data_IF_082525285904
#
_entry.id   IF_082525285904
#
_cell.length_a   1.000
_cell.length_b   1.000
_cell.length_c   1.000
_cell.angle_alpha   90.00
_cell.angle_beta   90.00
_cell.angle_gamma   90.00
#
_symmetry.space_group_name_H-M   'P 1'
#
loop_
_entity.id
_entity.type
_entity.pdbx_description
1 polymer ?
#
# COMPACT_ATOMS: atom_id res chain seq x y z
N UNK A 1 9.93 -37.34 -80.23
CA UNK A 1 9.06 -37.74 -78.42
C UNK A 1 9.60 -36.65 -77.67
N UNK A 2 9.25 -35.86 -77.68
CA UNK A 2 10.26 -34.68 -76.53
C UNK A 2 9.02 -34.08 -75.44
N UNK A 3 9.39 -34.46 -73.97
CA UNK A 3 8.56 -34.08 -72.69
C UNK A 3 8.62 -32.08 -72.44
N UNK A 4 7.82 -31.90 -72.21
CA UNK A 4 7.40 -30.61 -71.61
C UNK A 4 6.48 -31.34 -70.00
N UNK A 5 6.77 -31.35 -69.25
CA UNK A 5 6.08 -30.80 -67.73
C UNK A 5 5.84 -29.23 -67.67
N UNK A 6 4.42 -28.50 -67.55
CA UNK A 6 4.65 -27.46 -66.94
C UNK A 6 3.28 -27.64 -65.85
N UNK A 7 3.52 -27.19 -64.66
CA UNK A 7 2.97 -27.31 -63.48
C UNK A 7 1.90 -26.09 -62.63
N UNK A 8 0.70 -26.66 -63.22
CA UNK A 8 -0.17 -25.65 -62.37
C UNK A 8 -0.26 -25.93 -61.17
N UNK A 9 0.59 -24.87 -60.30
CA UNK A 9 1.04 -24.88 -59.31
C UNK A 9 -0.54 -23.73 -58.59
N UNK A 10 -1.69 -24.61 -57.89
CA UNK A 10 -2.07 -23.79 -57.05
C UNK A 10 -2.22 -23.07 -55.96
N UNK A 11 -1.77 -21.71 -55.79
CA UNK A 11 -1.08 -21.12 -54.82
C UNK A 11 -1.77 -20.92 -53.48
N UNK A 12 -1.91 -22.08 -52.69
CA UNK A 12 -2.52 -21.75 -51.25
C UNK A 12 -2.56 -20.60 -50.59
N UNK A 13 -3.44 -20.04 -50.03
CA UNK A 13 -3.22 -19.14 -49.61
C UNK A 13 -2.37 -19.38 -47.98
N UNK A 14 -1.34 -18.28 -48.11
CA UNK A 14 -0.34 -18.22 -46.94
C UNK A 14 -1.41 -18.55 -45.77
N UNK A 15 -1.32 -18.86 -44.45
CA UNK A 15 -2.21 -19.02 -43.39
C UNK A 15 -1.59 -17.54 -42.62
N UNK A 16 -2.31 -16.60 -42.58
CA UNK A 16 -1.82 -15.24 -41.52
C UNK A 16 -1.85 -15.89 -40.50
N UNK A 17 -0.25 -15.34 -39.66
CA UNK A 17 0.41 -15.30 -38.48
C UNK A 17 -0.42 -14.57 -37.08
N UNK A 18 -1.30 -15.42 -37.03
CA UNK A 18 -3.18 -15.57 -36.21
C UNK A 18 -2.15 -15.29 -34.18
N UNK A 19 -1.88 -13.69 -34.31
CA UNK A 19 -1.94 -13.97 -32.72
C UNK A 19 -1.93 -15.02 -31.63
N UNK A 20 -0.13 -14.73 -31.36
CA UNK A 20 0.38 -15.80 -30.36
C UNK A 20 -0.02 -15.70 -28.96
N UNK A 21 -1.15 -15.58 -28.45
CA UNK A 21 -1.99 -15.22 -27.46
C UNK A 21 -2.26 -15.90 -26.62
N UNK A 22 -2.13 -16.61 -25.99
CA UNK A 22 -2.86 -17.72 -24.86
C UNK A 22 -4.92 -17.05 -24.88
N UNK A 23 -5.36 -17.50 -24.50
CA UNK A 23 -7.24 -17.84 -24.60
C UNK A 23 -7.17 -17.32 -22.93
N UNK A 24 -6.48 -17.30 -22.11
CA UNK A 24 -6.55 -16.40 -21.09
C UNK A 24 -6.10 -15.16 -21.09
N UNK A 25 -4.71 -14.75 -22.12
CA UNK A 25 -4.47 -13.44 -22.07
C UNK A 25 -5.05 -12.73 -23.22
N UNK A 26 -5.80 -13.42 -24.29
CA UNK A 26 -6.74 -12.22 -25.03
C UNK A 26 -7.94 -12.24 -24.20
N UNK A 27 -8.62 -13.11 -23.24
CA UNK A 27 -9.67 -12.59 -22.27
C UNK A 27 -9.73 -11.69 -21.11
N UNK A 28 -8.21 -11.71 -20.68
CA UNK A 28 -7.59 -10.40 -20.07
C UNK A 28 -7.67 -9.19 -20.77
N UNK A 29 -7.30 -9.12 -21.64
CA UNK A 29 -7.34 -8.34 -22.60
C UNK A 29 -8.50 -7.74 -22.98
N UNK A 30 -9.43 -8.08 -22.92
CA UNK A 30 -10.61 -8.11 -23.81
C UNK A 30 -11.31 -7.22 -22.30
N UNK A 31 -11.24 -8.08 -20.95
CA UNK A 31 -11.32 -7.31 -19.89
C UNK A 31 -10.54 -6.08 -19.43
N UNK A 32 -9.39 -5.73 -19.58
CA UNK A 32 -8.57 -4.25 -19.79
C UNK A 32 -9.60 -3.28 -20.40
N UNK A 33 -9.84 -3.54 -21.52
CA UNK A 33 -10.29 -2.72 -22.57
C UNK A 33 -11.32 -2.50 -22.12
N UNK A 34 -12.44 -3.44 -21.60
CA UNK A 34 -14.10 -2.77 -20.92
C UNK A 34 -13.46 -2.10 -19.43
N UNK A 35 -12.52 -2.32 -18.86
CA UNK A 35 -12.05 -1.40 -18.10
C UNK A 35 -11.46 -0.45 -17.96
N UNK A 36 -11.09 0.04 -19.29
CA UNK A 36 -10.75 1.52 -20.16
C UNK A 36 -11.66 1.70 -20.10
N UNK A 37 -13.18 1.69 -20.83
CA UNK A 37 -14.00 2.04 -20.93
C UNK A 37 -14.99 2.94 -19.66
N UNK A 38 -14.92 1.79 -18.87
CA UNK A 38 -15.34 2.77 -17.42
C UNK A 38 -14.58 3.74 -16.90
N UNK A 39 -13.91 3.61 -17.34
CA UNK A 39 -12.33 4.47 -16.50
C UNK A 39 -12.94 5.88 -17.49
N UNK A 40 -13.04 5.96 -18.57
CA UNK A 40 -13.81 7.06 -19.87
C UNK A 40 -15.12 7.06 -19.52
N UNK A 41 -15.78 6.14 -19.09
CA UNK A 41 -17.15 6.77 -18.74
C UNK A 41 -17.13 7.62 -17.26
N UNK A 42 -16.40 7.02 -16.59
CA UNK A 42 -16.21 7.49 -14.93
C UNK A 42 -15.68 9.25 -14.81
N UNK A 43 -15.19 9.62 -16.15
CA UNK A 43 -14.37 11.27 -16.48
C UNK A 43 -15.39 11.60 -17.01
N UNK A 44 -16.26 11.27 -17.79
CA UNK A 44 -17.34 11.83 -18.64
C UNK A 44 -18.54 11.84 -17.41
N UNK A 45 -18.83 11.14 -16.31
CA UNK A 45 -20.04 11.28 -15.72
C UNK A 45 -19.17 12.03 -14.37
N UNK A 46 -18.36 12.74 -14.35
CA UNK A 46 -17.29 13.43 -13.56
C UNK A 46 -17.26 14.95 -14.32
N UNK A 47 -16.90 14.80 -15.72
CA UNK A 47 -17.06 16.00 -15.90
C UNK A 47 -18.21 16.51 -16.64
N UNK A 48 -19.68 15.92 -16.76
CA UNK A 48 -20.91 16.35 -17.34
C UNK A 48 -21.12 17.19 -16.36
N UNK A 49 -21.67 18.39 -16.75
CA UNK A 49 -22.54 19.62 -15.86
C UNK A 49 -24.01 19.46 -16.11
N UNK A 50 -24.40 18.64 -16.56
CA UNK A 50 -25.92 18.23 -16.87
C UNK A 50 -26.42 17.46 -15.82
N UNK A 51 -25.55 16.60 -15.32
CA UNK A 51 -26.13 15.30 -14.10
C UNK A 51 -26.47 16.16 -12.93
N UNK A 52 -27.30 15.90 -11.98
CA UNK A 52 -27.44 16.03 -10.63
C UNK A 52 -26.56 15.20 -9.57
N UNK A 53 -26.23 16.24 -8.68
CA UNK A 53 -25.21 15.20 -7.87
C UNK A 53 -25.51 14.41 -7.52
N UNK A 54 -26.50 14.17 -7.11
CA UNK A 54 -26.90 12.57 -6.21
C UNK A 54 -26.93 11.46 -7.45
N UNK A 55 -26.98 11.91 -8.63
CA UNK A 55 -27.17 10.94 -9.95
C UNK A 55 -25.91 10.57 -10.42
N UNK A 56 -24.94 11.64 -10.67
CA UNK A 56 -23.82 11.63 -10.71
C UNK A 56 -22.97 10.67 -9.27
N UNK A 57 -23.10 10.63 -8.25
CA UNK A 57 -22.88 9.71 -7.60
C UNK A 57 -23.06 8.45 -7.38
N UNK A 58 -24.25 8.29 -7.84
CA UNK A 58 -24.89 6.60 -8.13
C UNK A 58 -24.45 6.12 -9.28
N UNK A 59 -24.50 6.73 -10.17
CA UNK A 59 -23.60 5.75 -11.41
C UNK A 59 -21.90 5.85 -11.21
N UNK A 60 -21.53 6.73 -10.64
CA UNK A 60 -20.10 6.46 -10.15
C UNK A 60 -19.84 5.15 -9.24
N UNK A 61 -20.69 5.24 -8.28
CA UNK A 61 -20.84 4.08 -7.03
C UNK A 61 -21.11 3.19 -8.26
N UNK A 62 -22.11 3.00 -9.14
CA UNK A 62 -22.34 2.02 -10.17
C UNK A 62 -21.26 1.21 -11.00
N UNK A 63 -20.32 2.33 -11.80
CA UNK A 63 -19.16 2.13 -12.45
C UNK A 63 -18.21 1.65 -11.69
N UNK A 64 -17.78 2.13 -10.49
CA UNK A 64 -16.79 2.07 -9.52
C UNK A 64 -16.99 0.04 -9.15
N UNK A 65 -18.54 -0.05 -8.73
CA UNK A 65 -19.14 -1.75 -8.59
C UNK A 65 -18.43 -2.51 -9.73
N UNK A 66 -18.67 -2.28 -11.26
CA UNK A 66 -18.49 -2.86 -12.46
C UNK A 66 -17.31 -3.07 -12.44
N UNK A 67 -16.55 -1.90 -12.46
CA UNK A 67 -14.64 -2.18 -12.30
C UNK A 67 -14.01 -2.86 -11.43
N UNK A 68 -14.38 -3.14 -10.36
CA UNK A 68 -14.19 -4.12 -9.50
C UNK A 68 -14.54 -5.21 -9.53
N UNK A 69 -15.64 -5.68 -10.37
CA UNK A 69 -16.03 -7.13 -10.53
C UNK A 69 -14.93 -7.59 -11.55
N UNK A 70 -14.70 -6.22 -13.00
CA UNK A 70 -13.68 -6.50 -13.66
C UNK A 70 -12.56 -6.97 -13.38
N UNK A 71 -12.45 -6.23 -12.12
CA UNK A 71 -10.58 -6.76 -11.64
C UNK A 71 -10.86 -8.08 -10.70
N UNK A 72 -12.01 -8.54 -10.14
CA UNK A 72 -12.13 -9.70 -9.64
C UNK A 72 -12.15 -11.26 -10.49
N UNK A 73 -12.91 -10.57 -11.98
CA UNK A 73 -12.54 -11.64 -12.84
C UNK A 73 -11.32 -11.60 -13.45
N UNK A 74 -10.34 -10.53 -13.83
CA UNK A 74 -8.88 -10.60 -14.24
C UNK A 74 -8.24 -11.55 -13.39
N UNK A 75 -8.19 -11.23 -11.80
CA UNK A 75 -7.57 -12.16 -11.07
C UNK A 75 -7.74 -13.91 -10.52
N UNK A 76 -9.25 -13.99 -10.85
CA UNK A 76 -9.90 -15.61 -11.18
C UNK A 76 -9.22 -16.02 -12.53
N UNK A 77 -9.09 -15.39 -13.37
CA UNK A 77 -8.56 -16.03 -14.33
C UNK A 77 -7.07 -15.89 -14.80
N UNK A 78 -6.45 -14.91 -14.21
CA UNK A 78 -4.79 -15.04 -13.48
C UNK A 78 -4.88 -16.79 -12.81
N UNK A 79 -5.30 -16.66 -11.85
CA UNK A 79 -5.42 -17.59 -10.79
C UNK A 79 -5.25 -18.95 -11.94
N UNK A 80 -6.46 -19.39 -12.53
CA UNK A 80 -6.97 -20.31 -13.42
C UNK A 80 -5.53 -21.10 -14.26
N UNK A 81 -5.17 -19.47 -14.88
CA UNK A 81 -3.78 -19.51 -15.64
C UNK A 81 -2.82 -20.56 -14.90
N UNK A 82 -2.50 -19.82 -13.62
CA UNK A 82 -1.61 -20.57 -13.17
C UNK A 82 -1.94 -21.74 -12.77
N UNK A 83 -2.91 -21.99 -12.40
CA UNK A 83 -3.24 -23.31 -11.68
C UNK A 83 -3.32 -24.17 -12.89
N UNK A 84 -3.37 -24.35 -13.96
CA UNK A 84 -3.37 -25.14 -15.60
C UNK A 84 -2.30 -25.13 -15.36
N UNK A 85 -1.50 -24.15 -15.39
CA UNK A 85 0.32 -24.85 -15.76
C UNK A 85 0.60 -25.71 -14.75
N UNK A 86 0.17 -25.79 -13.38
CA UNK A 86 0.73 -26.86 -12.59
C UNK A 86 -0.21 -28.53 -12.58
N UNK A 87 -1.25 -28.03 -13.26
CA UNK A 87 -2.10 -29.66 -13.50
C UNK A 87 -1.83 -29.87 -14.93
N UNK A 88 -1.10 -29.48 -15.83
CA UNK A 88 -0.38 -29.68 -17.09
C UNK A 88 0.68 -30.74 -17.11
N UNK A 89 1.17 -30.74 -16.05
CA UNK A 89 2.85 -31.33 -15.68
C UNK A 89 2.32 -32.70 -15.33
N UNK A 90 2.23 -33.77 -16.29
CA UNK A 90 1.99 -35.01 -15.86
C UNK A 90 3.97 -36.01 -15.48
N UNK A 91 3.88 -36.56 -14.86
CA UNK A 91 4.89 -37.14 -14.12
C UNK A 91 5.08 -38.69 -15.12
N UNK A 92 5.61 -37.98 -16.47
CA UNK A 92 6.41 -38.85 -17.05
C UNK A 92 7.83 -38.90 -16.66
N UNK A 93 8.55 -40.18 -15.56
CA UNK A 93 9.88 -40.46 -15.43
C UNK A 93 10.33 -41.57 -16.18
N UNK A 94 11.42 -40.72 -16.62
CA UNK A 94 12.13 -41.58 -17.66
C UNK A 94 13.54 -40.49 -18.06
N UNK A 95 15.05 -40.64 -17.37
CA UNK A 95 15.71 -39.36 -16.93
C UNK A 95 16.56 -39.44 -18.54
N UNK A 96 16.63 -38.34 -19.28
CA UNK A 96 17.70 -37.43 -19.54
C UNK A 96 18.06 -36.00 -19.59
N UNK A 97 19.03 -36.02 -18.39
CA UNK A 97 19.99 -34.57 -18.15
C UNK A 97 19.69 -33.37 -19.43
N UNK A 98 18.97 -32.55 -18.89
CA UNK A 98 19.45 -31.19 -19.18
C UNK A 98 19.74 -30.66 -18.23
N UNK A 99 21.17 -29.89 -17.98
CA UNK A 99 21.86 -29.07 -17.36
C UNK A 99 20.98 -28.08 -16.80
N UNK A 100 20.62 -27.76 -15.14
CA UNK A 100 20.02 -26.87 -15.04
C UNK A 100 20.19 -24.98 -15.51
N UNK A 101 19.58 -25.12 -16.90
CA UNK A 101 19.48 -23.83 -17.15
C UNK A 101 18.69 -22.81 -16.17
N UNK A 102 19.38 -22.63 -14.79
CA UNK A 102 18.99 -22.35 -13.36
C UNK A 102 18.97 -20.59 -13.95
N UNK A 103 18.81 -19.94 -14.43
CA UNK A 103 18.74 -18.32 -13.92
C UNK A 103 17.72 -17.70 -14.63
N UNK A 104 16.85 -17.93 -15.38
CA UNK A 104 15.42 -17.43 -16.43
C UNK A 104 14.50 -17.38 -15.36
N UNK A 105 13.70 -18.73 -15.01
CA UNK A 105 12.84 -18.93 -14.40
C UNK A 105 12.37 -18.49 -13.29
N UNK A 106 13.62 -18.74 -12.34
CA UNK A 106 14.13 -17.97 -11.17
C UNK A 106 13.58 -16.34 -10.84
N UNK A 107 14.24 -15.60 -11.48
CA UNK A 107 14.00 -14.41 -11.98
C UNK A 107 13.07 -13.59 -12.12
N UNK A 108 12.37 -14.66 -12.70
CA UNK A 108 10.45 -14.17 -13.16
C UNK A 108 10.02 -14.09 -11.86
N UNK A 109 10.14 -15.54 -11.46
CA UNK A 109 9.47 -15.38 -9.85
C UNK A 109 9.96 -14.47 -9.18
N UNK A 110 10.33 -14.15 -8.92
CA UNK A 110 11.20 -13.13 -7.88
C UNK A 110 10.83 -11.59 -8.17
N UNK A 111 10.61 -11.47 -9.64
CA UNK A 111 10.15 -9.89 -10.37
C UNK A 111 8.85 -10.48 -9.95
N UNK A 112 7.89 -11.50 -10.42
CA UNK A 112 6.45 -11.34 -9.71
C UNK A 112 6.05 -11.16 -8.49
N UNK A 113 6.68 -11.64 -7.46
CA UNK A 113 6.99 -11.66 -6.01
C UNK A 113 7.34 -10.42 -5.51
N UNK A 114 8.12 -9.37 -5.95
CA UNK A 114 8.41 -8.26 -5.76
C UNK A 114 6.97 -6.61 -6.31
N UNK A 115 6.64 -6.63 -7.54
CA UNK A 115 5.48 -6.45 -7.95
C UNK A 115 4.10 -6.50 -6.82
N UNK A 116 3.96 -7.90 -6.93
CA UNK A 116 2.97 -8.32 -5.69
C UNK A 116 3.73 -7.63 -4.01
N UNK A 117 4.62 -7.23 -3.19
CA UNK A 117 5.13 -6.69 -2.75
C UNK A 117 4.51 -5.68 -1.88
N UNK A 118 5.06 -4.93 -3.80
CA UNK A 118 5.23 -3.13 -3.56
C UNK A 118 3.56 -2.83 -3.79
N UNK A 119 2.92 -3.88 -4.81
CA UNK A 119 1.05 -3.67 -4.87
C UNK A 119 0.72 -3.64 -3.79
N UNK A 120 1.54 -4.32 -2.45
CA UNK A 120 0.57 -4.73 -1.34
C UNK A 120 1.12 -3.44 -0.92
N UNK A 121 2.13 -3.24 -0.33
CA UNK A 121 3.07 -2.13 0.20
C UNK A 121 2.36 -0.97 0.24
N UNK A 122 1.77 -0.64 -0.89
CA UNK A 122 0.92 0.53 -1.86
C UNK A 122 -0.45 0.49 -1.14
N UNK A 123 -1.37 -0.88 -0.77
CA UNK A 123 -2.37 -0.72 -0.51
C UNK A 123 -2.37 -0.70 0.88
N UNK A 124 -1.39 -0.99 2.06
CA UNK A 124 -1.20 -0.91 3.01
C UNK A 124 -1.02 0.58 3.39
N UNK A 125 -0.38 1.21 3.19
CA UNK A 125 0.22 2.62 2.97
C UNK A 125 -0.95 3.63 2.54
N UNK A 126 -1.73 3.06 1.48
CA UNK A 126 -2.81 4.28 1.18
C UNK A 126 -4.45 3.43 2.45
N UNK A 127 -4.34 2.29 2.83
CA UNK A 127 -5.34 1.87 4.18
C UNK A 127 -4.67 2.85 5.68
N UNK A 128 -3.46 2.74 5.39
CA UNK A 128 -3.21 3.26 6.82
C UNK A 128 -3.39 4.90 7.06
N UNK A 129 -3.31 5.70 5.87
CA UNK A 129 -3.66 7.11 5.38
C UNK A 129 -5.16 7.72 5.97
N UNK A 130 -5.67 6.32 5.09
CA UNK A 130 -7.45 6.57 5.35
C UNK A 130 -7.83 6.53 6.79
N UNK A 131 -6.93 5.24 7.29
CA UNK A 131 -7.57 5.48 8.74
C UNK A 131 -6.99 6.57 9.83
N UNK A 132 -6.11 7.47 9.15
CA UNK A 132 -5.59 8.27 10.08
C UNK A 132 -6.29 9.66 9.72
N UNK A 133 -6.48 9.93 8.14
CA UNK A 133 -7.52 10.89 8.22
C UNK A 133 -8.93 10.79 9.12
N UNK A 134 -9.52 9.26 8.92
CA UNK A 134 -10.78 9.03 9.84
C UNK A 134 -10.17 8.97 11.54
N UNK A 135 -8.88 8.89 11.95
CA UNK A 135 -8.87 8.98 13.71
C UNK A 135 -9.07 11.06 13.85
N UNK A 136 -7.96 11.29 13.12
CA UNK A 136 -7.98 12.93 13.02
C UNK A 136 -9.33 13.21 12.69
N UNK A 137 -10.20 13.19 12.18
CA UNK A 137 -11.59 13.58 12.46
C UNK A 137 -12.63 13.56 13.42
N UNK A 138 -12.33 11.99 13.64
CA UNK A 138 -12.75 11.84 14.95
C UNK A 138 -12.32 12.92 16.46
N UNK A 139 -11.70 13.19 16.24
CA UNK A 139 -10.71 13.96 17.52
C UNK A 139 -10.92 15.17 17.03
N UNK A 140 -11.14 15.93 15.69
CA UNK A 140 -11.22 17.09 15.57
C UNK A 140 -13.19 17.22 15.88
N UNK A 141 -13.86 16.01 15.14
CA UNK A 141 -15.35 16.27 15.90
C UNK A 141 -15.48 16.41 17.11
N UNK A 142 -14.84 15.46 17.79
CA UNK A 142 -15.06 15.85 19.72
C UNK A 142 -14.61 17.09 19.94
N UNK A 143 -13.39 17.77 19.29
CA UNK A 143 -13.50 18.97 20.03
C UNK A 143 -13.80 20.34 19.52
N UNK A 144 -14.39 19.86 18.35
CA UNK A 144 -15.79 20.95 18.00
C UNK A 144 -16.74 20.86 18.64
N UNK A 145 -17.15 20.21 18.71
CA UNK A 145 -18.32 19.52 19.60
C UNK A 145 -18.18 20.33 21.05
N UNK A 146 -16.90 19.97 21.71
CA UNK A 146 -17.08 20.65 22.95
C UNK A 146 -16.56 22.06 23.30
N UNK A 147 -16.18 22.46 21.75
CA UNK A 147 -15.95 23.68 21.72
C UNK A 147 -17.44 24.81 21.40
N UNK A 148 -18.33 24.12 20.68
CA UNK A 148 -19.73 24.60 20.73
C UNK A 148 -20.19 24.79 21.91
N UNK A 149 -20.39 23.72 22.70
CA UNK A 149 -20.69 23.92 24.06
C UNK A 149 -19.96 24.75 25.15
N UNK A 150 -18.93 25.26 24.45
CA UNK A 150 -17.81 27.00 25.34
C UNK A 150 -18.63 28.02 24.71
N UNK A 151 -18.75 28.30 23.37
CA UNK A 151 -19.28 29.33 22.82
C UNK A 151 -20.92 30.11 23.30
N UNK A 152 -21.78 28.66 23.67
CA UNK A 152 -22.67 29.16 23.98
C UNK A 152 -23.42 30.50 24.84
N UNK A 153 -24.61 30.82 25.27
CA UNK A 153 -24.86 32.23 25.97
C UNK A 153 -24.32 31.63 27.59
N UNK A 154 -23.53 32.30 28.29
CA UNK A 154 -23.04 31.86 29.98
C UNK A 154 -24.16 31.88 30.89
N UNK A 155 -25.18 31.63 30.68
CA UNK A 155 -26.43 31.66 31.96
C UNK A 155 -27.41 30.47 31.50
N UNK A 156 -27.10 29.45 30.67
CA UNK A 156 -27.69 28.44 30.32
C UNK A 156 -27.58 26.97 31.22
N UNK A 157 -28.23 27.14 32.42
CA UNK A 157 -28.63 26.36 32.81
C UNK A 157 -28.77 24.54 32.60
N UNK A 158 -29.17 24.19 31.55
CA UNK A 158 -29.33 22.88 31.12
C UNK A 158 -28.32 22.43 30.38
N UNK A 159 -27.36 24.01 29.79
CA UNK A 159 -26.21 23.39 29.39
C UNK A 159 -24.81 22.61 30.08
N UNK A 160 -24.60 22.47 30.83
CA UNK A 160 -23.88 21.74 31.28
C UNK A 160 -24.48 20.36 31.80
N UNK A 161 -25.66 20.11 31.81
CA UNK A 161 -25.92 18.50 31.60
C UNK A 161 -26.20 18.17 30.34
N UNK A 162 -26.77 18.71 29.17
CA UNK A 162 -26.04 18.65 27.85
C UNK A 162 -24.65 18.58 27.45
N UNK A 163 -24.20 19.16 28.21
CA UNK A 163 -22.47 18.74 27.73
C UNK A 163 -21.87 16.99 28.77
N UNK A 164 -22.79 17.10 29.51
CA UNK A 164 -22.39 15.55 30.56
C UNK A 164 -23.04 14.41 29.10
N UNK A 165 -23.68 14.68 29.25
CA UNK A 165 -24.82 14.13 28.14
C UNK A 165 -24.14 13.71 27.26
N UNK A 166 -23.76 14.66 26.14
CA UNK A 166 -22.56 14.74 24.97
C UNK A 166 -21.73 13.74 25.15
N UNK A 167 -20.76 14.13 25.60
CA UNK A 167 -19.56 13.79 27.00
C UNK A 167 -20.06 12.22 26.85
N UNK A 168 -20.84 11.73 27.27
CA UNK A 168 -21.43 10.34 27.37
C UNK A 168 -21.91 9.88 26.36
N UNK A 169 -22.18 9.92 25.76
CA UNK A 169 -23.04 9.72 24.46
C UNK A 169 -22.42 10.09 22.65
N UNK A 170 -21.92 10.63 22.92
CA UNK A 170 -21.06 11.34 21.45
C UNK A 170 -19.53 11.01 21.83
N UNK A 171 -19.20 12.07 23.11
CA UNK A 171 -17.21 11.77 22.61
C UNK A 171 -17.12 10.92 23.13
N UNK A 172 -17.03 10.16 24.24
CA UNK A 172 -16.62 9.25 24.65
C UNK A 172 -16.64 8.09 23.33
N UNK A 173 -17.68 7.46 23.33
CA UNK A 173 -17.48 6.51 22.07
C UNK A 173 -16.65 7.11 20.69
N UNK A 174 -16.99 7.97 20.43
CA UNK A 174 -15.87 8.76 19.29
C UNK A 174 -14.13 8.76 19.83
N UNK A 175 -13.92 8.73 20.95
CA UNK A 175 -12.65 8.89 21.35
C UNK A 175 -12.16 7.46 21.69
N UNK A 176 -13.31 6.49 22.25
CA UNK A 176 -12.85 5.08 22.18
C UNK A 176 -12.37 4.10 20.61
N UNK A 177 -13.19 5.20 19.39
CA UNK A 177 -13.31 4.96 18.14
C UNK A 177 -11.78 5.36 17.52
N UNK A 178 -11.63 6.61 17.84
CA UNK A 178 -10.03 7.08 17.86
C UNK A 178 -9.24 6.07 18.27
N UNK A 179 -9.05 6.01 19.47
CA UNK A 179 -8.24 4.56 19.73
C UNK A 179 -7.94 3.42 19.44
N UNK A 180 -9.27 3.05 19.10
CA UNK A 180 -8.97 1.86 18.38
C UNK A 180 -8.74 1.77 16.79
N UNK A 181 -8.72 3.23 15.89
CA UNK A 181 -8.00 2.86 14.63
C UNK A 181 -7.00 3.39 15.16
N UNK A 182 -6.24 3.68 16.11
CA UNK A 182 -4.88 4.25 16.06
C UNK A 182 -4.13 3.31 16.52
N UNK A 183 -4.85 2.09 17.11
CA UNK A 183 -4.31 0.73 17.34
C UNK A 183 -3.94 -0.04 15.99
N UNK A 184 -5.42 0.14 15.32
CA UNK A 184 -5.02 -0.61 13.82
C UNK A 184 -3.89 0.18 13.16
N UNK A 185 -3.42 1.57 13.09
CA UNK A 185 -2.47 2.07 12.78
C UNK A 185 -1.18 1.39 13.21
N UNK A 186 -0.76 1.32 14.54
CA UNK A 186 0.26 0.57 14.57
C UNK A 186 0.51 -0.80 14.15
N UNK A 187 -1.00 -1.10 14.09
CA UNK A 187 -0.68 -2.99 13.97
C UNK A 187 -0.24 -2.72 12.08
N UNK A 188 -0.82 -1.77 11.25
CA UNK A 188 -0.62 -1.56 10.17
C UNK A 188 0.80 -1.22 9.94
N UNK A 189 1.48 -0.21 10.34
CA UNK A 189 2.81 -0.08 10.71
C UNK A 189 3.63 -1.02 10.62
N UNK A 190 3.59 -1.76 11.92
CA UNK A 190 4.00 -3.45 11.74
C UNK A 190 4.19 -4.18 10.68
N UNK A 191 3.07 -4.40 9.91
CA UNK A 191 2.49 -5.25 8.60
C UNK A 191 3.36 -4.51 7.56
N UNK A 192 3.44 -3.47 7.50
CA UNK A 192 4.41 -2.24 6.55
C UNK A 192 5.56 -2.78 6.69
N UNK A 193 6.54 -2.51 7.94
CA UNK A 193 7.88 -2.70 8.17
C UNK A 193 8.24 -4.21 7.78
N UNK A 194 7.40 -4.90 8.22
CA UNK A 194 7.45 -6.67 7.89
C UNK A 194 7.83 -6.62 6.27
N UNK A 195 6.46 -6.34 5.52
CA UNK A 195 6.55 -6.41 4.13
C UNK A 195 7.42 -5.61 3.13
N UNK A 196 8.25 -4.29 3.74
CA UNK A 196 9.40 -3.42 3.26
C UNK A 196 10.76 -4.32 3.49
N UNK A 197 10.65 -5.39 4.63
CA UNK A 197 11.98 -5.74 5.18
C UNK A 197 11.74 -7.35 3.97
N UNK A 198 10.71 -7.54 3.87
CA UNK A 198 10.68 -8.82 2.36
C UNK A 198 10.78 -8.56 1.51
N UNK A 199 10.32 -7.31 0.71
CA UNK A 199 11.10 -6.56 -0.31
C UNK A 199 12.28 -6.25 -0.44
N UNK A 200 12.88 -5.79 0.93
CA UNK A 200 14.72 -5.50 0.63
C UNK A 200 15.12 -6.91 0.67
N UNK A 201 14.91 -8.22 0.91
CA UNK A 201 15.65 -9.47 0.91
C UNK A 201 15.19 -10.04 -0.48
N UNK A 202 13.90 -9.75 -1.21
CA UNK A 202 14.20 -10.39 -2.63
C UNK A 202 15.08 -9.32 -3.58
N UNK A 203 15.40 -7.79 -3.28
CA UNK A 203 15.84 -7.23 -4.04
C UNK A 203 17.70 -7.46 -3.65
N UNK A 204 17.81 -8.03 -2.73
CA UNK A 204 19.57 -8.34 -2.30
C UNK A 204 19.66 -9.77 -2.57
N UNK A 205 18.96 -10.19 -2.93
CA UNK A 205 19.08 -11.83 -3.27
C UNK A 205 19.18 -11.93 -5.15
N UNK A 206 18.74 -11.00 -5.38
CA UNK A 206 19.11 -9.99 -6.88
C UNK A 206 20.34 -10.04 -7.09
N UNK A 207 21.18 -9.08 -6.14
CA UNK A 207 22.52 -8.34 -6.38
C UNK A 207 23.29 -9.34 -6.40
N UNK A 208 23.09 -10.59 -5.24
CA UNK A 208 24.36 -11.95 -5.00
C UNK A 208 23.98 -12.58 -6.23
N UNK A 209 23.20 -12.79 -6.82
CA UNK A 209 22.96 -13.58 -8.32
C UNK A 209 23.63 -13.35 -9.39
N UNK A 210 23.66 -11.87 -9.34
CA UNK A 210 24.10 -11.00 -10.26
C UNK A 210 25.67 -10.75 -10.34
N UNK A 211 26.14 -10.70 -9.05
CA UNK A 211 27.55 -11.03 -8.78
C UNK A 211 28.42 -12.33 -8.99
N UNK A 212 28.03 -13.29 -9.49
CA UNK A 212 27.89 -14.69 -9.33
C UNK A 212 28.40 -15.45 -10.79
N UNK A 213 28.25 -14.83 -11.75
CA UNK A 213 28.17 -14.78 -13.72
C UNK A 213 28.78 -14.09 -14.04
N UNK A 214 29.91 -13.07 -13.40
CA UNK A 214 30.94 -12.27 -14.28
C UNK A 214 32.53 -12.90 -13.24
N UNK A 215 32.85 -13.65 -13.25
CA UNK A 215 34.19 -14.06 -12.77
C UNK A 215 35.29 -15.01 -13.07
N UNK A 216 35.27 -15.18 -14.29
CA UNK A 216 36.36 -16.18 -14.60
C UNK A 216 38.01 -15.34 -14.52
N UNK A 217 38.74 -15.86 -13.13
CA UNK A 217 39.98 -15.75 -13.21
C UNK A 217 41.37 -14.52 -13.04
N UNK A 218 41.23 -15.43 -11.75
CA UNK A 218 42.83 -14.63 -10.63
C UNK A 218 43.46 -13.01 -10.77
N UNK A 219 43.58 -13.04 -9.68
CA UNK A 219 45.09 -13.31 -8.77
C UNK A 219 44.98 -12.94 -7.78
N UNK A 220 46.21 -14.17 -6.77
CA UNK A 220 46.53 -13.55 -5.64
C UNK A 220 47.06 -11.91 -5.03
N UNK A 221 46.97 -11.31 -3.70
CA UNK A 221 47.35 -10.93 -3.20
C UNK A 221 47.23 -10.71 -1.32
N UNK A 222 47.30 -11.97 -0.94
CA UNK A 222 47.40 -11.10 0.99
C UNK A 222 49.25 -10.76 0.74
N UNK A 223 49.24 -9.15 1.78
CA UNK A 223 49.09 -9.68 3.16
C UNK A 223 49.17 -8.89 3.88
N UNK A 224 49.15 -9.15 5.45
CA UNK A 224 49.22 -8.54 6.68
C UNK A 224 49.19 -7.01 7.19
N UNK A 225 48.51 -6.85 8.33
CA UNK A 225 48.74 -6.68 9.58
C UNK A 225 47.84 -6.40 10.73
N UNK A 226 47.82 -7.39 11.75
CA UNK A 226 48.11 -7.30 12.98
C UNK A 226 48.07 -5.94 13.80
N UNK A 227 47.08 -5.27 14.72
CA UNK A 227 47.44 -5.87 16.02
C UNK A 227 45.99 -5.15 17.08
N UNK A 228 45.91 -5.66 17.58
CA UNK A 228 45.55 -5.18 18.99
C UNK A 228 45.82 -3.98 19.73
N UNK A 229 44.51 -3.22 20.73
CA UNK A 229 44.80 -3.32 22.28
C UNK A 229 44.00 -1.97 22.82
N UNK A 230 43.02 -2.88 23.45
CA UNK A 230 42.14 -2.07 24.50
C UNK A 230 43.18 -1.29 25.36
N UNK A 231 42.98 -0.64 25.99
CA UNK A 231 42.49 0.11 27.82
C UNK A 231 42.28 1.51 27.58
N UNK A 232 41.68 2.33 28.66
CA UNK A 232 41.11 3.13 29.59
C UNK A 232 42.00 4.72 29.25
N UNK A 233 40.83 5.77 29.28
CA UNK A 233 40.85 6.67 30.58
C UNK A 233 40.17 7.27 31.34
N UNK A 234 39.04 6.97 32.31
CA UNK A 234 39.00 8.32 33.22
C UNK A 234 37.42 9.19 32.81
N UNK A 235 36.23 8.72 33.18
CA UNK A 235 35.72 9.43 34.80
C UNK A 235 35.25 10.64 34.68
N UNK A 236 34.33 10.56 35.08
CA UNK A 236 33.35 11.12 35.74
C UNK A 236 32.19 10.83 35.94
N UNK A 237 31.89 9.71 37.09
CA UNK A 237 30.70 9.85 38.04
C UNK A 237 30.02 10.84 38.34
N UNK A 238 28.75 11.57 38.53
CA UNK A 238 28.28 11.71 39.81
C UNK A 238 26.62 11.64 39.68
N UNK A 239 26.07 10.07 40.11
CA UNK A 239 25.05 10.25 40.51
C UNK A 239 23.90 11.16 41.53
N UNK A 240 22.87 11.38 41.41
CA UNK A 240 21.80 11.34 42.70
C UNK A 240 20.71 11.92 42.25
N UNK A 241 19.69 10.81 42.23
CA UNK A 241 18.31 10.80 42.20
C UNK A 241 17.98 11.08 43.42
N UNK A 242 16.57 11.42 43.95
CA UNK A 242 15.38 12.24 43.97
C UNK A 242 14.69 12.62 44.76
N UNK A 243 13.65 13.88 44.98
CA UNK A 243 13.13 14.07 45.89
C UNK A 243 12.03 14.72 45.96
N UNK A 244 10.93 14.26 46.58
CA UNK A 244 9.34 14.68 46.97
C UNK A 244 9.18 15.86 48.30
N UNK A 245 8.48 17.01 47.73
CA UNK A 245 7.82 17.38 48.69
C UNK A 245 7.27 18.87 48.77
N UNK A 246 5.98 18.85 48.08
CA UNK A 246 4.97 20.21 48.49
C UNK A 246 5.30 21.32 49.51
N UNK A 247 4.16 22.15 48.97
CA UNK A 247 3.68 23.48 49.89
C UNK A 247 4.15 24.57 50.26
N UNK A 248 3.77 25.83 49.67
CA UNK A 248 2.64 27.28 49.93
C UNK A 248 3.31 28.20 49.71
N UNK A 249 2.47 29.11 48.95
CA UNK A 249 1.92 30.34 49.52
C UNK A 249 2.30 31.94 49.27
N UNK A 250 2.10 32.36 48.23
CA UNK A 250 2.47 34.27 48.53
C UNK A 250 2.40 34.89 47.33
N UNK A 251 1.72 35.54 46.75
CA UNK A 251 0.68 36.38 47.05
C UNK A 251 0.70 37.71 45.93
N UNK A 252 -0.33 38.59 45.35
CA UNK A 252 -0.59 39.27 45.05
C UNK A 252 -0.13 39.82 43.76
N UNK A 253 -0.75 40.56 42.82
CA UNK A 253 -0.90 41.45 41.58
C UNK A 253 -1.67 41.29 40.79
N UNK A 254 -2.80 42.29 40.60
CA UNK A 254 -3.49 42.71 40.01
C UNK A 254 -3.37 43.53 38.93
N UNK A 255 -3.50 43.93 37.66
CA UNK A 255 -3.09 44.86 36.74
C UNK A 255 -4.11 44.57 35.91
N UNK A 256 -5.09 45.20 36.32
CA UNK A 256 -6.19 45.67 35.19
C UNK A 256 -5.62 46.63 34.07
N UNK A 257 -5.57 46.23 32.80
CA UNK A 257 -5.60 47.57 32.01
C UNK A 257 -7.05 48.01 31.50
N UNK A 258 -7.51 49.14 32.09
CA UNK A 258 -8.99 49.77 31.59
C UNK A 258 -8.55 50.56 29.59
N UNK A 259 -9.51 49.91 29.15
CA UNK A 259 -9.25 50.88 27.73
C UNK A 259 -10.27 52.29 27.90
N UNK A 260 -9.93 53.62 28.09
CA UNK A 260 -10.84 54.48 27.87
C UNK A 260 -10.55 55.05 26.19
N UNK A 261 -11.58 54.61 25.19
CA UNK A 261 -11.98 55.89 24.26
C UNK A 261 -12.79 56.48 24.12
N UNK A 262 -12.64 57.89 24.19
CA UNK A 262 -13.53 59.04 24.29
C UNK A 262 -14.60 58.75 23.13
N UNK A 263 -15.62 59.44 23.50
CA UNK A 263 -16.88 60.10 22.24
C UNK A 263 -16.19 60.87 21.15
#
# INVERSE_FOLDING_TARGET
>A
MTQISSAAGRAQPKPSTTSLMSEYDRRIQALLKQKGRIEEEQAKVKASQELDSKIKEERLKSLTTEQQTIEAQIAQIRMEQAQNRKNGASPSAEARDPKPDRSSDSSMKDIVRADSLHGQLKKMTQVRGKLETAANNLQSEVRLGRLQFELGPANDSGRGQMLENAEQSVFKPKLEQETALKAKISSMDGKIGETMAEAQKTDRKKEETDKAEDGTRVETVAPNRDQSLNEADALTREREEPGTSRRQEQGGGLHSKRIDVRI
#
